data_IF_562075293304
#
_entry.id   IF_562075293304
#
_cell.length_a   1.000
_cell.length_b   1.000
_cell.length_c   1.000
_cell.angle_alpha   90.00
_cell.angle_beta   90.00
_cell.angle_gamma   90.00
#
_symmetry.space_group_name_H-M   'P 1'
#
loop_
_entity.id
_entity.type
_entity.pdbx_description
1 polymer ?
#
# COMPACT_ATOMS: atom_id res chain seq x y z
N UNK A 1 15.61 -5.83 7.78
CA UNK A 1 14.18 -5.77 7.62
C UNK A 1 14.75 -7.77 7.43
N UNK A 2 13.98 -8.89 7.93
CA UNK A 2 14.66 -9.74 7.72
C UNK A 2 13.46 -10.71 6.23
N UNK A 3 12.23 -10.31 5.93
CA UNK A 3 11.23 -11.12 5.28
C UNK A 3 11.08 -10.09 3.98
N UNK A 4 10.95 -8.82 3.75
CA UNK A 4 10.59 -8.19 2.65
C UNK A 4 11.75 -6.40 2.52
N UNK A 5 11.68 -6.55 1.13
CA UNK A 5 11.88 -4.97 1.21
C UNK A 5 11.22 -4.25 1.37
N UNK A 6 10.56 -2.93 1.66
CA UNK A 6 9.91 -1.91 2.27
C UNK A 6 10.39 0.00 2.04
N UNK A 7 9.47 -0.07 0.96
CA UNK A 7 9.10 1.53 0.50
C UNK A 7 8.22 2.66 0.64
N UNK A 8 8.08 3.51 0.91
CA UNK A 8 6.94 4.76 1.38
C UNK A 8 6.64 4.99 -0.51
N UNK A 9 5.41 4.97 -0.69
CA UNK A 9 5.01 5.99 -1.84
C UNK A 9 3.95 6.69 -1.80
N UNK A 10 4.04 8.14 -1.85
CA UNK A 10 3.25 9.20 -0.86
C UNK A 10 3.19 10.42 -2.29
N UNK A 11 1.67 10.73 -2.42
CA UNK A 11 1.67 12.05 -2.37
C UNK A 11 1.90 13.46 -1.91
N UNK A 12 2.59 13.43 -0.36
CA UNK A 12 2.98 14.48 -0.03
C UNK A 12 4.34 14.85 -0.41
N UNK A 13 4.81 15.73 -0.25
CA UNK A 13 6.04 16.34 -0.13
C UNK A 13 7.28 15.63 0.33
N UNK A 14 8.56 15.41 -0.30
CA UNK A 14 9.33 14.21 -0.06
C UNK A 14 9.85 14.70 0.98
N UNK A 15 10.66 16.00 1.68
CA UNK A 15 11.22 16.71 2.54
C UNK A 15 9.80 16.62 3.78
N UNK A 16 8.80 16.96 3.91
CA UNK A 16 7.69 16.60 4.95
C UNK A 16 7.68 15.28 5.03
N UNK A 17 7.81 14.47 4.61
CA UNK A 17 7.50 12.99 4.60
C UNK A 17 8.94 12.33 5.32
N UNK A 18 10.58 12.86 4.48
CA UNK A 18 11.53 12.32 5.20
C UNK A 18 11.58 12.76 6.96
N UNK A 19 11.35 14.20 7.31
CA UNK A 19 11.18 14.70 8.54
C UNK A 19 10.00 13.40 9.01
N UNK A 20 8.80 13.47 9.33
CA UNK A 20 8.03 13.15 10.03
C UNK A 20 8.55 11.46 10.08
N UNK A 21 8.79 11.02 8.97
CA UNK A 21 9.68 9.37 9.24
C UNK A 21 10.95 9.56 10.31
N UNK A 22 11.52 10.38 10.20
CA UNK A 22 12.62 10.79 10.51
C UNK A 22 12.35 10.88 12.07
N UNK A 23 11.57 11.72 12.41
CA UNK A 23 10.93 12.17 13.90
C UNK A 23 9.96 11.03 14.50
N UNK A 24 10.05 10.16 14.28
CA UNK A 24 9.12 8.94 14.75
C UNK A 24 10.21 7.36 14.62
N UNK A 25 11.44 7.90 14.08
CA UNK A 25 11.99 6.69 14.31
C UNK A 25 12.00 5.86 13.16
N UNK A 26 11.45 6.41 12.12
CA UNK A 26 11.03 4.65 11.38
C UNK A 26 11.26 4.25 9.96
N UNK A 27 12.27 5.74 9.65
CA UNK A 27 13.01 5.84 8.10
C UNK A 27 13.96 4.81 8.15
N UNK A 28 14.90 4.33 9.39
CA UNK A 28 15.52 3.20 9.47
C UNK A 28 15.01 1.34 8.71
N UNK A 29 13.80 1.58 8.37
CA UNK A 29 13.12 0.31 7.95
C UNK A 29 12.07 0.46 6.89
N UNK A 30 12.81 1.66 6.25
CA UNK A 30 12.39 1.67 4.57
C UNK A 30 13.45 2.36 3.81
N UNK A 31 13.83 1.35 2.24
CA UNK A 31 14.91 2.02 1.52
C UNK A 31 14.85 2.89 1.21
N UNK A 32 13.44 3.69 0.59
CA UNK A 32 13.44 4.78 -0.11
C UNK A 32 11.95 5.11 0.23
N UNK A 33 11.85 6.04 0.58
CA UNK A 33 10.89 7.68 0.49
C UNK A 33 10.76 8.04 -1.43
N UNK A 34 9.40 7.71 -1.32
CA UNK A 34 9.03 8.35 -2.41
C UNK A 34 8.55 9.41 -2.23
N UNK A 35 8.32 10.67 -2.62
CA UNK A 35 7.50 11.93 -2.55
C UNK A 35 6.99 11.96 -3.65
N UNK A 36 5.98 13.25 -3.93
CA UNK A 36 5.12 13.52 -4.85
C UNK A 36 5.92 13.89 -6.16
N UNK A 37 7.43 14.39 -6.51
CA UNK A 37 7.86 15.27 -6.39
C UNK A 37 8.74 13.77 -7.59
N UNK A 38 8.90 12.86 -7.13
CA UNK A 38 9.86 12.07 -8.05
C UNK A 38 9.01 11.29 -8.68
N UNK A 39 7.60 11.60 -9.13
CA UNK A 39 6.53 10.71 -10.61
C UNK A 39 5.35 10.30 -9.60
N UNK A 40 4.76 9.54 -10.50
CA UNK A 40 3.24 9.37 -10.36
C UNK A 40 3.28 7.61 -9.37
N UNK A 41 2.58 7.14 -8.42
CA UNK A 41 2.37 5.73 -7.63
C UNK A 41 2.65 4.52 -8.60
N UNK A 42 2.40 4.77 -9.63
CA UNK A 42 2.31 4.04 -10.91
C UNK A 42 3.82 3.66 -11.10
N UNK A 43 4.32 5.14 -11.72
CA UNK A 43 6.09 4.72 -12.02
C UNK A 43 7.12 4.87 -10.87
N UNK A 44 6.71 4.76 -9.69
CA UNK A 44 7.25 4.41 -8.42
C UNK A 44 7.59 3.18 -8.40
N UNK A 45 6.45 2.26 -8.00
CA UNK A 45 6.18 1.12 -7.94
C UNK A 45 6.73 0.29 -9.19
N UNK A 46 6.23 0.65 -10.46
CA UNK A 46 7.32 -0.03 -11.66
C UNK A 46 9.17 0.07 -11.48
N UNK A 47 9.69 0.93 -10.91
CA UNK A 47 10.90 1.55 -11.13
C UNK A 47 11.55 0.33 -9.93
N UNK A 48 10.92 0.27 -8.33
CA UNK A 48 11.13 -0.11 -7.43
C UNK A 48 11.05 -1.87 -7.74
N UNK A 49 9.84 -2.32 -8.68
CA UNK A 49 9.24 -3.77 -8.78
C UNK A 49 10.40 -4.26 -10.03
N UNK A 50 10.13 -4.13 -11.19
CA UNK A 50 10.02 -4.25 -12.28
C UNK A 50 11.81 -4.97 -12.47
N UNK A 51 11.63 -6.11 -13.16
CA UNK A 51 12.65 -7.10 -13.26
C UNK A 51 13.73 -8.06 -11.95
N UNK A 52 12.99 -7.44 -10.51
CA UNK A 52 13.35 -7.50 -9.16
C UNK A 52 13.03 -8.33 -8.52
N UNK A 53 11.65 -9.00 -9.07
CA UNK A 53 10.69 -9.54 -7.83
C UNK A 53 9.99 -10.88 -8.40
N UNK A 54 9.70 -11.83 -8.45
CA UNK A 54 8.46 -12.71 -9.12
C UNK A 54 7.10 -12.05 -9.30
N UNK A 55 6.10 -12.72 -9.90
CA UNK A 55 4.69 -12.59 -9.94
C UNK A 55 4.70 -12.73 -8.72
N UNK A 56 3.48 -12.01 -7.95
CA UNK A 56 2.81 -12.38 -6.52
C UNK A 56 3.97 -11.89 -5.61
N UNK A 57 5.09 -11.28 -5.60
CA UNK A 57 5.68 -11.15 -4.62
C UNK A 57 6.10 -9.63 -4.18
N UNK A 58 4.98 -8.81 -4.76
CA UNK A 58 4.76 -7.59 -4.67
C UNK A 58 3.54 -7.84 -3.98
N UNK A 59 3.28 -6.64 -3.06
CA UNK A 59 2.03 -6.14 -1.94
C UNK A 59 2.33 -4.68 -2.36
N UNK A 60 0.91 -3.77 -2.46
CA UNK A 60 1.12 -2.64 -2.48
C UNK A 60 -0.35 -2.34 -0.89
N UNK A 61 0.40 -1.80 -0.02
CA UNK A 61 -0.64 -1.67 0.96
C UNK A 61 -1.08 -0.26 0.44
N UNK A 62 -2.67 0.30 1.23
CA UNK A 62 -3.27 1.53 0.56
C UNK A 62 -4.65 1.82 1.16
N UNK A 63 -4.94 3.17 1.41
CA UNK A 63 -6.15 3.68 1.46
C UNK A 63 -7.44 3.87 0.65
N UNK A 64 -6.38 4.24 -0.74
CA UNK A 64 -7.52 4.85 -1.59
C UNK A 64 -7.00 3.85 -3.29
N UNK A 65 -8.11 4.31 -3.98
CA UNK A 65 -8.29 3.58 -5.28
C UNK A 65 -7.35 3.73 -5.71
N UNK A 66 -6.37 5.27 -6.07
CA UNK A 66 -5.27 5.27 -6.34
C UNK A 66 -4.22 4.50 -6.24
N UNK A 67 -3.79 3.77 -5.09
CA UNK A 67 -3.18 2.52 -4.64
C UNK A 67 -3.01 1.65 -5.34
N UNK A 68 -4.88 0.97 -5.14
CA UNK A 68 -5.05 -0.87 -5.99
C UNK A 68 -5.11 -0.46 -7.38
N UNK A 69 -5.23 0.93 -7.94
CA UNK A 69 -4.87 1.13 -9.54
C UNK A 69 -3.30 1.15 -9.80
N UNK A 70 -2.54 1.47 -8.68
CA UNK A 70 -1.23 1.63 -9.27
C UNK A 70 -0.39 0.07 -8.81
N UNK A 71 -1.38 -0.72 -8.33
CA UNK A 71 -0.62 -1.82 -7.99
C UNK A 71 -1.44 -3.19 -8.89
N UNK A 72 -2.50 -2.81 -9.29
CA UNK A 72 -2.74 -3.43 -10.85
C UNK A 72 -2.05 -3.03 -11.92
N UNK A 73 -1.89 -1.74 -12.06
CA UNK A 73 -1.13 -1.39 -13.19
C UNK A 73 0.30 -1.98 -13.15
N UNK A 74 0.95 -3.03 -12.12
CA UNK A 74 2.11 -3.07 -12.56
C UNK A 74 1.97 -4.55 -11.86
N UNK A 75 0.95 -5.59 -12.19
CA UNK A 75 0.69 -6.65 -11.65
C UNK A 75 1.03 -7.37 -9.96
N UNK A 76 1.03 -6.19 -9.42
CA UNK A 76 1.17 -6.24 -7.82
C UNK A 76 0.11 -6.49 -7.20
N UNK A 77 -0.02 -6.94 -6.13
CA UNK A 77 -0.90 -7.73 -4.72
C UNK A 77 -1.37 -5.91 -3.99
N UNK A 78 -2.17 -5.94 -3.58
CA UNK A 78 -2.91 -4.71 -3.19
C UNK A 78 -3.59 -5.41 -1.50
N UNK A 79 -2.82 -4.71 -0.44
CA UNK A 79 -3.84 -4.57 0.55
C UNK A 79 -4.73 -3.45 1.08
N UNK A 80 -5.66 -3.81 1.41
CA UNK A 80 -6.52 -2.15 1.81
C UNK A 80 -6.45 -2.15 3.49
N UNK A 81 -6.21 -0.25 3.79
CA UNK A 81 -6.47 -0.04 4.74
C UNK A 81 -7.84 0.63 4.60
N UNK A 82 -8.53 0.17 5.43
CA UNK A 82 -10.33 0.61 5.45
C UNK A 82 -10.23 2.09 6.13
N UNK A 83 -10.61 3.05 5.67
CA UNK A 83 -11.28 4.59 6.26
C UNK A 83 -12.06 4.37 7.35
N UNK A 84 -11.57 5.27 8.52
CA UNK A 84 -12.00 4.55 9.99
C UNK A 84 -12.16 3.52 10.32
N UNK A 85 -11.07 2.78 9.81
CA UNK A 85 -10.77 1.28 10.43
C UNK A 85 -9.45 0.74 10.47
N UNK A 86 -8.60 1.69 10.69
CA UNK A 86 -7.17 1.94 10.01
C UNK A 86 -6.70 0.79 11.14
N UNK A 87 -7.09 0.78 12.95
CA UNK A 87 -6.10 -0.34 13.45
C UNK A 87 -6.56 -1.53 12.97
N UNK A 88 -7.76 -1.88 12.92
CA UNK A 88 -8.24 -3.43 12.63
C UNK A 88 -7.52 -3.62 11.17
N UNK A 89 -7.24 -2.86 10.29
CA UNK A 89 -6.82 -3.22 8.69
C UNK A 89 -5.50 -3.63 9.09
N UNK A 90 -4.73 -2.74 10.04
CA UNK A 90 -3.06 -3.45 10.47
C UNK A 90 -2.89 -4.64 11.28
N UNK A 91 -4.07 -4.47 11.94
CA UNK A 91 -4.09 -5.66 13.05
C UNK A 91 -4.18 -7.37 12.25
N UNK A 92 -5.73 -7.02 11.20
CA UNK A 92 -5.44 -7.92 9.85
C UNK A 92 -4.62 -8.22 9.27
N UNK A 93 -3.78 -7.11 9.02
CA UNK A 93 -2.42 -7.23 7.76
C UNK A 93 -1.50 -7.94 8.65
N UNK A 94 -0.90 -7.75 9.90
CA UNK A 94 -0.27 -8.40 11.12
C UNK A 94 -0.57 -10.11 11.01
N UNK A 95 -1.39 -10.33 11.44
CA UNK A 95 -1.98 -11.38 11.89
C UNK A 95 -2.38 -12.40 10.81
N UNK A 96 -3.09 -11.91 9.96
CA UNK A 96 -3.37 -12.68 8.89
C UNK A 96 -2.77 -12.64 7.72
N UNK A 97 -2.98 -11.59 6.72
CA UNK A 97 -3.02 -11.17 5.56
C UNK A 97 -0.37 -11.42 5.05
N UNK A 98 -0.21 -10.82 6.11
CA UNK A 98 1.46 -10.31 5.96
C UNK A 98 2.01 -12.27 6.00
N UNK A 99 1.43 -13.36 7.08
CA UNK A 99 1.93 -14.76 6.86
C UNK A 99 1.50 -15.11 5.28
N UNK A 100 0.03 -14.85 5.20
CA UNK A 100 -0.21 -15.43 3.29
C UNK A 100 0.32 -14.88 2.82
N UNK A 101 0.72 -13.48 2.33
CA UNK A 101 1.63 -13.02 1.15
C UNK A 101 3.15 -13.58 1.21
N UNK A 102 3.71 -13.95 2.33
CA UNK A 102 4.86 -14.56 2.82
C UNK A 102 4.82 -16.53 2.18
N UNK A 103 4.14 -16.67 2.22
CA UNK A 103 3.84 -17.98 1.64
C UNK A 103 3.07 -18.18 0.20
N UNK A 104 2.66 -17.12 -0.07
CA UNK A 104 2.19 -17.06 -1.81
C UNK A 104 0.88 -17.62 -1.85
N UNK A 105 0.22 -17.26 -0.45
CA UNK A 105 -1.50 -18.10 -0.78
C UNK A 105 -2.34 -16.66 -0.88
N UNK A 106 -1.86 -15.53 -1.10
CA UNK A 106 -2.48 -14.13 -0.58
C UNK A 106 -3.74 -13.68 -2.10
N UNK A 107 -2.71 -14.36 -3.26
CA UNK A 107 -3.17 -14.00 -4.08
C UNK A 107 -4.76 -14.90 -5.13
N UNK A 108 -5.94 -14.15 -5.38
CA UNK A 108 -6.70 -14.72 -5.91
C UNK A 108 -7.96 -14.07 -5.00
N UNK A 109 -8.77 -15.36 -4.59
CA UNK A 109 -10.40 -14.81 -3.45
C UNK A 109 -9.94 -14.38 -2.52
N UNK A 110 -8.49 -14.51 -1.97
CA UNK A 110 -8.67 -13.99 -0.68
C UNK A 110 -8.06 -12.45 -0.92
N UNK A 111 -7.37 -11.83 -2.41
CA UNK A 111 -7.38 -10.39 -2.19
C UNK A 111 -8.37 -9.43 -2.88
N UNK A 112 -9.58 -10.84 -3.62
CA UNK A 112 -10.83 -9.61 -4.19
C UNK A 112 -11.70 -9.92 -2.62
N UNK A 113 -11.55 -10.94 -1.96
CA UNK A 113 -12.45 -10.62 -0.93
C UNK A 113 -12.30 -9.34 0.00
N UNK A 114 -10.83 -9.15 0.41
CA UNK A 114 -10.74 -7.80 1.12
C UNK A 114 -10.72 -6.72 -0.19
N UNK A 115 -10.55 -6.49 -1.03
CA UNK A 115 -10.69 -5.62 -2.25
C UNK A 115 -12.55 -5.07 -2.10
N UNK A 116 -13.18 -6.09 -2.25
CA UNK A 116 -14.60 -6.14 -2.53
C UNK A 116 -15.17 -5.37 -0.89
N UNK A 117 -14.64 -5.59 0.15
CA UNK A 117 -15.39 -5.17 1.60
C UNK A 117 -14.27 -4.21 1.29
N UNK A 118 -13.29 -3.20 1.21
CA UNK A 118 -12.95 -2.03 0.48
C UNK A 118 -13.67 -1.12 -0.05
N UNK A 119 -14.10 -1.30 -0.89
CA UNK A 119 -15.28 -0.54 -1.91
C UNK A 119 -16.54 0.06 -0.95
N UNK A 120 -16.62 -0.90 0.43
CA UNK A 120 -17.69 -0.48 1.21
C UNK A 120 -17.47 0.90 1.78
N UNK A 121 -15.99 1.14 2.18
CA UNK A 121 -15.83 2.07 2.93
C UNK A 121 -15.18 3.38 2.05
N UNK A 122 -15.24 3.06 0.56
CA UNK A 122 -14.90 4.03 -0.25
C UNK A 122 -15.94 5.26 0.33
N UNK A 123 -15.82 6.44 0.00
CA UNK A 123 -17.08 7.54 0.22
C UNK A 123 -17.57 7.08 -1.13
N UNK A 124 -19.13 6.92 -1.40
CA UNK A 124 -20.01 7.14 -2.29
C UNK A 124 -20.28 8.68 -3.27
N UNK A 125 -19.91 9.80 -1.71
CA UNK A 125 -20.50 11.16 -1.82
C UNK A 125 -19.49 11.62 -1.51
N UNK A 126 -18.28 12.69 -2.32
CA UNK A 126 -17.96 13.09 -1.60
C UNK A 126 -18.62 14.45 -0.75
N UNK A 127 -17.82 14.71 0.61
CA UNK A 127 -18.20 15.68 1.58
C UNK A 127 -18.86 16.50 1.01
N UNK A 128 -18.39 17.52 0.09
CA UNK A 128 -19.44 18.53 0.26
C UNK A 128 -20.72 18.25 -0.79
N UNK A 129 -21.15 16.96 -0.82
CA UNK A 129 -22.15 16.74 -1.65
C UNK A 129 -23.45 16.33 -0.82
N UNK A 130 -23.46 15.75 0.62
CA UNK A 130 -24.01 15.81 1.68
C UNK A 130 -24.41 16.79 2.45
N UNK A 131 -25.38 17.62 1.50
CA UNK A 131 -26.63 18.66 2.13
C UNK A 131 -27.89 18.00 2.78
#
# INVERSE_FOLDING_TARGET
AENADAMVVSQTPGEALCREWAEHHIDPYVAVIAGQEMGTKKEHLAFATKDKYQPNHVLMIGDAMGDYKAAKGNNALFFPINPGHEEASWELFYNEALPKFLKNEYAGAYEDKLFNEFKIYLPNTPPWKKC
#
